data_IF_508995932324
#
_entry.id   IF_508995932324
#
_cell.length_a   1.000
_cell.length_b   1.000
_cell.length_c   1.000
_cell.angle_alpha   90.00
_cell.angle_beta   90.00
_cell.angle_gamma   90.00
#
_symmetry.space_group_name_H-M   'P 1'
#
loop_
_entity.id
_entity.type
_entity.pdbx_description
1 polymer ?
#
# COMPACT_ATOMS: atom_id res chain seq x y z
N UNK A 1 -11.67 -25.86 3.52
CA UNK A 1 -10.31 -25.76 3.44
C UNK A 1 -10.97 -26.07 1.80
N UNK A 2 -9.99 -25.65 1.38
CA UNK A 2 -9.83 -25.85 0.03
C UNK A 2 -8.26 -27.04 -0.06
N UNK A 3 -8.62 -27.97 -0.54
CA UNK A 3 -6.93 -29.11 -0.08
C UNK A 3 -6.23 -28.33 -1.10
N UNK A 4 -4.90 -28.78 -0.95
CA UNK A 4 -3.80 -28.62 -1.70
C UNK A 4 -3.91 -29.14 -2.56
N UNK A 5 -3.48 -28.88 -4.07
CA UNK A 5 -3.97 -29.78 -5.52
C UNK A 5 -2.67 -30.69 -5.54
N UNK A 6 -3.11 -32.21 -5.45
CA UNK A 6 -1.41 -32.96 -5.87
C UNK A 6 -0.08 -32.43 -6.55
N UNK A 7 1.00 -32.56 -5.91
CA UNK A 7 1.78 -32.25 -6.75
C UNK A 7 2.41 -30.44 -6.07
N UNK A 8 1.47 -29.40 -5.48
CA UNK A 8 1.84 -28.19 -4.65
C UNK A 8 2.54 -28.81 -3.74
N UNK A 9 4.19 -27.58 -3.86
CA UNK A 9 4.21 -27.77 -2.79
C UNK A 9 4.14 -26.26 -1.59
N UNK A 10 4.60 -26.16 -0.43
CA UNK A 10 4.14 -25.14 0.42
C UNK A 10 4.74 -23.93 -0.03
N UNK A 11 5.83 -23.83 -1.02
CA UNK A 11 6.23 -22.50 -1.75
C UNK A 11 5.65 -22.17 -2.87
N UNK A 12 5.08 -22.99 -3.50
CA UNK A 12 4.32 -23.08 -4.79
C UNK A 12 3.08 -22.34 -4.38
N UNK A 13 2.44 -23.01 -3.56
CA UNK A 13 1.17 -22.70 -2.63
C UNK A 13 0.84 -20.75 -2.04
N UNK A 14 1.70 -20.68 -1.46
CA UNK A 14 2.02 -19.47 -0.55
C UNK A 14 2.12 -18.40 -1.64
N UNK A 15 2.80 -18.90 -3.00
CA UNK A 15 3.39 -17.68 -3.79
C UNK A 15 1.97 -17.37 -4.40
N UNK A 16 0.99 -18.71 -5.10
CA UNK A 16 0.02 -18.73 -5.32
C UNK A 16 -1.15 -17.82 -4.65
N UNK A 17 -0.97 -18.23 -3.28
CA UNK A 17 -2.03 -17.31 -2.51
C UNK A 17 -1.86 -15.97 -2.30
N UNK A 18 -0.42 -15.00 -2.32
CA UNK A 18 -0.02 -14.09 -2.58
C UNK A 18 -0.91 -13.15 -3.80
N UNK A 19 -0.87 -13.92 -4.82
CA UNK A 19 -1.13 -13.08 -5.77
C UNK A 19 -2.90 -13.17 -6.24
N UNK A 20 -3.51 -14.20 -5.44
CA UNK A 20 -4.82 -14.37 -5.56
C UNK A 20 -5.67 -13.17 -4.95
N UNK A 21 -4.96 -13.32 -2.97
CA UNK A 21 -5.29 -12.11 -2.02
C UNK A 21 -5.11 -11.21 -2.09
N UNK A 22 -3.67 -10.60 -3.00
CA UNK A 22 -3.79 -9.46 -3.84
C UNK A 22 -4.78 -8.88 -4.17
N UNK A 23 -5.45 -9.52 -6.01
CA UNK A 23 -6.40 -9.50 -6.24
C UNK A 23 -7.78 -9.26 -5.72
N UNK A 24 -7.66 -10.18 -4.75
CA UNK A 24 -9.45 -10.08 -3.73
C UNK A 24 -9.02 -8.59 -2.88
N UNK A 25 -8.19 -8.62 -2.26
CA UNK A 25 -8.24 -7.60 -1.63
C UNK A 25 -8.16 -6.21 -2.26
N UNK A 26 -7.51 -5.88 -3.17
CA UNK A 26 -7.66 -4.55 -4.24
C UNK A 26 -9.09 -4.55 -4.90
N UNK A 27 -9.94 -5.94 -5.10
CA UNK A 27 -11.32 -5.59 -5.54
C UNK A 27 -12.03 -5.22 -4.40
N UNK A 28 -11.59 -5.92 -3.18
CA UNK A 28 -12.95 -5.65 -2.19
C UNK A 28 -12.49 -3.88 -1.95
N UNK A 29 -11.53 -3.76 -1.67
CA UNK A 29 -11.23 -2.34 -1.15
C UNK A 29 -11.95 -0.88 -2.52
N UNK A 30 -11.37 -1.65 -3.87
CA UNK A 30 -12.39 -0.57 -4.68
C UNK A 30 -14.11 -0.58 -4.55
N UNK A 31 -14.84 -1.70 -4.60
CA UNK A 31 -15.81 -1.51 -4.21
C UNK A 31 -16.40 -1.15 -2.92
N UNK A 32 -15.60 -0.96 -1.74
CA UNK A 32 -15.70 -0.17 -0.50
C UNK A 32 -15.62 1.13 -0.69
N UNK A 33 -14.71 1.49 -1.22
CA UNK A 33 -14.04 3.22 -1.64
C UNK A 33 -14.91 3.50 -2.63
N UNK A 34 -15.70 2.84 -3.34
CA UNK A 34 -16.25 3.27 -4.96
C UNK A 34 -17.19 4.56 -4.41
N UNK A 35 -17.87 4.62 -3.70
CA UNK A 35 -19.10 5.48 -3.10
C UNK A 35 -18.73 6.42 -2.40
N UNK A 36 -17.16 6.86 -2.78
CA UNK A 36 -16.55 8.11 -2.14
C UNK A 36 -15.52 8.83 -3.71
N UNK A 37 -15.80 7.86 -4.26
CA UNK A 37 -14.86 7.69 -6.09
C UNK A 37 -12.85 7.88 -5.47
N UNK A 38 -13.15 7.16 -4.58
CA UNK A 38 -11.44 6.51 -4.41
C UNK A 38 -11.46 4.92 -4.64
N UNK A 39 -9.69 5.05 -5.08
CA UNK A 39 -9.74 3.97 -5.35
C UNK A 39 -8.66 3.48 -4.55
N UNK A 40 -8.90 2.05 -4.32
CA UNK A 40 -7.34 1.20 -3.47
C UNK A 40 -6.13 1.82 -3.26
N UNK A 41 -5.98 1.68 -4.50
CA UNK A 41 -4.57 2.17 -5.47
C UNK A 41 -4.44 4.28 -4.57
N UNK A 42 -5.64 4.97 -4.67
CA UNK A 42 -5.73 6.15 -4.18
C UNK A 42 -5.34 6.25 -2.79
N UNK A 43 -5.80 5.23 -1.91
CA UNK A 43 -6.17 5.05 -0.69
C UNK A 43 -5.01 4.97 -0.21
N UNK A 44 -4.24 3.77 -1.06
CA UNK A 44 -2.75 3.14 -0.47
C UNK A 44 -1.72 4.39 -0.77
N UNK A 45 -1.56 5.56 -1.63
CA UNK A 45 -1.07 6.21 -1.53
C UNK A 45 -0.95 7.10 -0.32
N UNK A 46 -2.30 7.79 0.34
CA UNK A 46 -2.61 8.12 1.52
C UNK A 46 -2.09 7.63 2.41
N UNK A 47 -2.23 6.60 2.73
CA UNK A 47 -1.53 5.47 3.77
C UNK A 47 -0.10 5.42 3.77
N UNK A 48 0.88 5.45 2.64
CA UNK A 48 2.06 5.77 3.03
C UNK A 48 2.43 7.29 3.42
N UNK A 49 1.86 8.19 2.27
CA UNK A 49 1.91 9.28 2.90
C UNK A 49 2.27 9.66 4.35
N UNK A 50 0.97 9.19 5.02
CA UNK A 50 0.67 9.40 6.26
C UNK A 50 1.56 8.53 7.27
N UNK A 51 1.90 7.69 7.03
CA UNK A 51 2.58 6.70 7.99
C UNK A 51 4.17 6.41 7.69
N UNK A 52 4.60 6.71 6.38
CA UNK A 52 5.67 6.20 6.07
C UNK A 52 6.85 7.06 5.84
N UNK A 53 6.09 8.49 5.80
CA UNK A 53 6.97 9.63 5.94
C UNK A 53 7.25 10.71 6.87
N UNK A 54 8.13 10.89 7.96
CA UNK A 54 8.36 12.07 8.63
C UNK A 54 8.48 13.48 8.09
N UNK A 55 8.90 13.38 6.86
CA UNK A 55 8.80 14.91 5.94
C UNK A 55 7.82 14.72 4.43
N UNK A 56 7.35 15.84 4.26
CA UNK A 56 6.90 15.12 2.67
C UNK A 56 7.93 14.58 1.44
N UNK A 57 7.31 13.60 1.28
CA UNK A 57 8.36 12.82 -0.12
C UNK A 57 8.31 13.81 -1.50
N UNK A 58 9.27 13.66 -2.31
CA UNK A 58 9.24 13.55 -3.83
C UNK A 58 8.53 12.34 -3.89
N UNK A 59 7.97 12.86 -5.70
CA UNK A 59 7.63 11.51 -6.19
C UNK A 59 8.40 10.55 -6.41
N UNK A 60 9.57 10.47 -6.45
CA UNK A 60 10.85 9.61 -6.65
C UNK A 60 10.13 8.77 -5.25
N UNK A 61 10.50 8.99 -4.45
CA UNK A 61 10.81 8.69 -2.69
C UNK A 61 9.61 7.90 -2.56
N UNK A 62 8.46 8.48 -2.98
CA UNK A 62 7.21 7.93 -3.21
C UNK A 62 6.87 6.41 -3.84
N UNK A 63 7.23 7.18 -4.96
CA UNK A 63 7.46 6.10 -6.21
C UNK A 63 8.25 4.25 -5.75
N UNK A 64 9.59 5.15 -4.88
CA UNK A 64 10.55 3.75 -4.71
C UNK A 64 9.97 2.85 -3.40
N UNK A 65 8.94 3.89 -2.26
CA UNK A 65 8.42 3.06 -1.46
C UNK A 65 7.21 2.21 -1.61
N UNK A 66 6.58 2.68 -2.78
CA UNK A 66 5.29 1.87 -2.95
C UNK A 66 5.26 0.81 -4.19
N UNK A 67 6.70 0.63 -4.52
CA UNK A 67 6.89 -0.49 -5.77
C UNK A 67 6.37 0.02 -7.04
N UNK A 68 6.19 1.52 -7.02
CA UNK A 68 5.48 1.68 -8.49
C UNK A 68 6.21 2.46 -9.35
N UNK A 69 5.78 2.28 -10.76
CA UNK A 69 6.90 3.37 -11.50
C UNK A 69 6.14 4.92 -10.92
N UNK A 70 7.28 5.37 -11.58
CA UNK A 70 6.99 6.78 -11.18
C UNK A 70 5.67 7.46 -11.92
N UNK A 71 5.60 7.14 -13.41
CA UNK A 71 4.64 7.27 -14.07
C UNK A 71 3.07 7.24 -13.28
N UNK A 72 3.02 5.73 -13.05
CA UNK A 72 2.09 5.77 -11.91
C UNK A 72 1.60 6.41 -10.95
N UNK A 73 2.66 6.56 -10.00
CA UNK A 73 2.54 7.53 -8.98
C UNK A 73 2.00 9.08 -9.39
N UNK A 74 2.62 9.01 -10.18
CA UNK A 74 1.87 10.79 -10.82
C UNK A 74 0.86 10.69 -11.03
N UNK A 75 0.62 9.92 -11.80
CA UNK A 75 -1.01 10.01 -12.06
C UNK A 75 -2.53 9.34 -11.09
N UNK A 76 -1.76 8.97 -10.23
CA UNK A 76 -2.32 8.58 -8.61
C UNK A 76 -2.56 9.65 -7.90
N UNK A 77 -1.38 10.15 -7.94
CA UNK A 77 -0.92 11.60 -7.38
C UNK A 77 -1.96 13.01 -7.72
N UNK A 78 -1.83 12.60 -9.31
CA UNK A 78 -2.40 14.29 -9.98
C UNK A 78 -4.35 13.73 -9.74
N UNK A 79 -4.93 12.39 -9.56
CA UNK A 79 -5.88 12.43 -9.10
C UNK A 79 -6.62 12.97 -7.77
N UNK A 80 -5.68 12.69 -7.13
CA UNK A 80 -5.87 12.78 -5.64
C UNK A 80 -5.32 14.37 -5.53
N UNK A 81 -4.81 15.28 -5.68
CA UNK A 81 -4.61 16.63 -6.05
C UNK A 81 -5.92 17.23 -6.56
N UNK A 82 -6.65 16.47 -7.79
CA UNK A 82 -7.79 17.08 -8.21
C UNK A 82 -8.81 17.11 -7.29
N UNK A 83 -8.88 15.99 -6.60
CA UNK A 83 -10.02 15.55 -5.57
C UNK A 83 -9.78 16.45 -3.97
N UNK A 84 -8.55 17.23 -4.12
CA UNK A 84 -7.71 17.97 -3.03
C UNK A 84 -7.77 17.50 -1.80
N UNK A 85 -7.20 15.72 -1.85
CA UNK A 85 -6.62 15.10 -0.93
C UNK A 85 -5.13 15.23 -0.79
N UNK A 86 -4.47 15.54 -1.74
CA UNK A 86 -3.06 15.53 -1.50
C UNK A 86 -2.89 17.27 -2.21
N UNK A 87 -1.57 17.67 -1.75
CA UNK A 87 -1.17 18.73 -2.23
C UNK A 87 0.57 18.35 -2.52
N UNK A 88 0.77 19.24 -4.02
CA UNK A 88 2.28 19.50 -4.51
C UNK A 88 2.94 20.69 -3.98
N UNK A 89 4.17 20.89 -3.77
CA UNK A 89 4.66 21.89 -2.84
C UNK A 89 6.49 21.68 -3.64
N UNK A 90 6.74 22.55 -3.84
CA UNK A 90 8.10 23.01 -4.41
C UNK A 90 9.04 22.51 -3.24
N UNK A 91 10.20 22.00 -2.98
CA UNK A 91 11.05 22.14 -1.81
C UNK A 91 11.66 23.23 -1.80
N UNK A 92 11.97 23.68 -0.66
CA UNK A 92 12.79 24.99 -0.59
C UNK A 92 14.52 24.92 -0.81
N UNK A 93 14.69 23.26 -0.75
CA UNK A 93 16.22 23.57 -1.14
C UNK A 93 16.50 23.17 -2.83
N UNK A 94 15.62 22.26 -3.16
CA UNK A 94 15.87 22.17 -4.42
C UNK A 94 14.39 22.45 -5.10
N UNK A 95 14.62 23.68 -6.06
CA UNK A 95 12.98 24.20 -6.67
C UNK A 95 12.55 23.16 -7.74
N UNK A 96 13.43 22.39 -8.01
CA UNK A 96 12.94 21.24 -8.79
C UNK A 96 11.75 20.23 -8.42
N UNK A 97 12.22 19.86 -7.48
CA UNK A 97 11.45 19.03 -6.95
C UNK A 97 10.50 19.41 -6.07
N UNK A 98 9.19 18.53 -6.50
CA UNK A 98 7.90 18.51 -5.90
C UNK A 98 7.92 17.69 -4.77
N UNK A 99 7.28 17.96 -3.75
CA UNK A 99 7.30 17.31 -2.60
C UNK A 99 5.56 16.75 -2.13
N UNK A 100 5.05 15.93 -1.78
CA UNK A 100 3.38 15.43 -1.54
C UNK A 100 2.91 15.51 -0.58
N UNK A 101 2.10 16.33 0.15
CA UNK A 101 1.70 16.45 1.46
C UNK A 101 0.08 16.18 1.31
N UNK A 102 -0.60 15.36 3.02
CA UNK A 102 -2.25 14.93 2.74
C UNK A 102 -2.53 16.41 3.22
N UNK A 103 -3.71 17.13 2.96
CA UNK A 103 -4.19 17.88 2.82
C UNK A 103 -5.27 17.82 3.97
N UNK A 104 -5.25 18.73 4.83
CA UNK A 104 -6.50 18.59 6.54
C UNK A 104 -7.96 18.09 5.65
N UNK A 105 -8.53 17.96 4.74
CA UNK A 105 -9.10 17.64 4.02
C UNK A 105 -9.12 15.90 3.95
N UNK A 106 -8.01 15.64 3.50
CA UNK A 106 -8.00 14.08 3.66
C UNK A 106 -7.76 13.41 5.20
N UNK A 107 -6.96 14.46 5.82
CA UNK A 107 -7.00 13.91 7.59
C UNK A 107 -8.67 13.71 8.15
N UNK A 108 -9.12 14.50 8.14
CA UNK A 108 -10.70 14.60 8.24
C UNK A 108 -11.42 13.37 8.05
N UNK A 109 -11.17 13.49 6.76
CA UNK A 109 -12.04 12.46 5.23
C UNK A 109 -11.75 11.20 6.27
N UNK A 110 -10.33 10.76 6.28
CA UNK A 110 -10.03 9.71 6.88
C UNK A 110 -10.83 9.21 8.38
N UNK A 111 -10.36 9.99 9.15
CA UNK A 111 -10.93 10.02 10.56
C UNK A 111 -12.30 10.11 10.20
N UNK A 112 -13.10 10.07 9.90
CA UNK A 112 -14.47 10.59 9.97
C UNK A 112 -15.12 8.66 9.88
N UNK A 113 -13.92 7.85 9.45
CA UNK A 113 -14.05 6.96 8.32
C UNK A 113 -13.45 5.55 8.96
N UNK A 114 -12.67 5.79 10.36
CA UNK A 114 -11.48 5.24 11.72
C UNK A 114 -12.68 3.62 11.44
N UNK A 115 -13.56 3.82 12.36
CA UNK A 115 -14.67 2.72 12.64
C UNK A 115 -15.15 2.00 11.20
N UNK A 116 -15.10 2.24 10.24
CA UNK A 116 -15.45 1.74 9.34
C UNK A 116 -14.02 0.69 8.56
N UNK A 117 -12.90 1.56 8.48
CA UNK A 117 -11.43 1.30 8.67
C UNK A 117 -11.56 -0.76 9.03
N UNK A 118 -11.79 -0.04 10.24
CA UNK A 118 -11.44 -1.15 11.84
C UNK A 118 -12.26 -2.21 11.53
N UNK A 119 -13.83 -2.35 11.06
CA UNK A 119 -14.74 -3.06 10.93
C UNK A 119 -14.33 -4.06 9.82
N UNK A 120 -13.59 -3.26 8.45
CA UNK A 120 -13.35 -4.16 7.46
C UNK A 120 -12.14 -4.89 7.68
N UNK A 121 -10.97 -3.79 7.98
CA UNK A 121 -10.24 -4.91 9.13
C UNK A 121 -10.40 -6.33 9.60
N UNK A 122 -10.80 -6.32 10.46
CA UNK A 122 -11.35 -7.10 11.51
C UNK A 122 -12.45 -7.95 10.58
N UNK A 123 -13.26 -8.19 9.63
CA UNK A 123 -13.79 -9.06 8.37
C UNK A 123 -12.87 -9.43 7.74
N UNK A 124 -11.89 -8.48 7.28
CA UNK A 124 -10.53 -9.50 6.31
C UNK A 124 -9.45 -10.86 7.33
N UNK A 125 -9.46 -10.13 8.80
CA UNK A 125 -8.57 -11.39 9.51
C UNK A 125 -9.29 -11.92 10.45
N UNK A 126 -10.62 -12.33 10.46
CA UNK A 126 -11.92 -13.41 11.22
C UNK A 126 -11.48 -14.15 11.34
N UNK A 127 -11.13 -14.57 12.81
CA UNK A 127 -10.93 -16.14 12.79
C UNK A 127 -9.10 -16.34 13.50
N UNK A 128 -8.83 -15.50 12.85
CA UNK A 128 -7.15 -15.09 12.68
C UNK A 128 -6.72 -15.14 14.27
N UNK A 129 -5.35 -15.34 15.34
CA UNK A 129 -5.14 -14.79 16.23
C UNK A 129 -4.06 -13.66 16.22
N UNK A 130 -3.59 -13.18 17.24
CA UNK A 130 -2.45 -12.02 16.72
C UNK A 130 -1.02 -12.63 16.76
N UNK A 131 -0.81 -13.75 17.37
CA UNK A 131 0.44 -14.59 16.90
C UNK A 131 0.80 -15.15 15.22
N UNK A 132 -0.90 -15.68 14.91
CA UNK A 132 -0.85 -15.70 13.35
C UNK A 132 -0.82 -14.53 12.74
N UNK A 133 -0.94 -13.77 13.36
CA UNK A 133 -0.82 -12.52 12.49
C UNK A 133 0.40 -11.71 12.28
N UNK A 134 0.98 -11.81 13.83
CA UNK A 134 2.17 -11.43 13.89
C UNK A 134 3.41 -12.39 12.98
N UNK A 135 3.63 -13.78 13.10
CA UNK A 135 4.17 -14.80 12.54
C UNK A 135 3.66 -14.22 10.96
N UNK A 136 2.94 -14.21 10.43
CA UNK A 136 2.69 -13.94 8.79
C UNK A 136 3.29 -12.67 8.32
N UNK A 137 3.29 -12.06 9.25
CA UNK A 137 4.12 -10.35 9.22
C UNK A 137 5.56 -10.39 8.58
N UNK A 138 5.64 -11.19 9.87
CA UNK A 138 7.28 -11.69 9.93
C UNK A 138 7.29 -12.21 8.64
N UNK A 139 7.30 -13.35 8.20
CA UNK A 139 7.24 -14.13 6.88
C UNK A 139 7.02 -13.34 5.62
N UNK A 140 5.87 -12.22 5.26
CA UNK A 140 6.23 -11.48 5.07
C UNK A 140 6.97 -10.11 4.61
N UNK A 141 7.52 -10.03 5.47
CA UNK A 141 8.62 -9.12 5.50
C UNK A 141 10.29 -9.60 4.99
N UNK A 142 10.24 -11.42 5.34
CA UNK A 142 11.17 -11.76 4.42
C UNK A 142 11.09 -11.99 3.44
N UNK A 143 10.19 -12.07 2.66
CA UNK A 143 10.11 -12.47 1.29
C UNK A 143 10.23 -10.84 0.72
N UNK A 144 9.82 -9.87 1.53
CA UNK A 144 10.22 -8.69 0.92
C UNK A 144 11.13 -8.26 0.47
N UNK A 145 12.23 -8.90 1.65
CA UNK A 145 13.58 -8.52 1.82
C UNK A 145 14.54 -9.46 0.88
N UNK A 146 14.05 -10.79 0.83
CA UNK A 146 14.91 -11.40 -0.64
C UNK A 146 14.14 -11.03 -1.85
N UNK A 147 13.44 -10.87 -2.12
CA UNK A 147 12.80 -9.86 -3.50
C UNK A 147 13.65 -8.67 -3.36
N UNK A 148 13.89 -7.83 -2.75
CA UNK A 148 14.71 -6.50 -3.17
C UNK A 148 16.39 -6.95 -3.53
N UNK A 149 16.47 -8.16 -2.47
CA UNK A 149 17.98 -8.92 -3.04
C UNK A 149 18.19 -9.12 -4.16
N UNK A 150 17.16 -10.06 -4.51
CA UNK A 150 17.04 -10.18 -6.46
C UNK A 150 17.14 -9.13 -7.34
N UNK A 151 16.24 -8.16 -6.43
CA UNK A 151 16.39 -6.98 -7.35
C UNK A 151 17.51 -6.45 -7.61
N UNK A 152 18.67 -5.87 -7.03
CA UNK A 152 19.97 -5.71 -6.21
C UNK A 152 20.74 -6.33 -6.07
N UNK A 153 21.14 -7.13 -6.88
CA UNK A 153 23.00 -8.45 -6.39
C UNK A 153 24.00 -7.93 -6.29
N UNK A 154 24.08 -6.70 -6.58
CA UNK A 154 25.16 -6.04 -6.29
C UNK A 154 25.50 -5.49 -5.01
N UNK A 155 25.19 -5.50 -3.76
CA UNK A 155 25.21 -4.42 -2.29
C UNK A 155 26.07 -5.80 -1.54
N UNK A 156 26.30 -6.76 -1.78
CA UNK A 156 27.06 -8.05 -0.71
C UNK A 156 28.27 -8.62 -1.21
N UNK A 157 29.23 -7.61 -2.04
CA UNK A 157 30.51 -7.79 -1.65
C UNK A 157 31.16 -6.81 -0.89
#
# INVERSE_FOLDING_TARGET
>A
MQEIPDGFNNKQMVFGLLFNLSNKMERLMDRELSVYDITSRQWYLTVILGFFFKKPPTLNELADTMEYSHQNVRQIAGKLEQKGFIRFERDKKDKRALRLSLTEKSHAFWQERDDQADQFMNAIYKGLTDDELLLMSKALLKISENLSQMENPEEDE
#
